data_IF_205344891106
#
_entry.id   IF_205344891106
#
_cell.length_a   1.000
_cell.length_b   1.000
_cell.length_c   1.000
_cell.angle_alpha   90.00
_cell.angle_beta   90.00
_cell.angle_gamma   90.00
#
_symmetry.space_group_name_H-M   'P 1'
#
loop_
_entity.id
_entity.type
_entity.pdbx_description
1 polymer ?
#
# COMPACT_ATOMS: atom_id res chain seq x y z
N UNK A 1 6.45 -66.59 -1.99
CA UNK A 1 4.91 -65.86 -1.76
C UNK A 1 5.74 -64.31 -1.05
N UNK A 2 5.96 -63.49 -2.52
CA UNK A 2 6.63 -61.91 -2.24
C UNK A 2 5.69 -60.65 -2.53
N UNK A 3 5.61 -59.89 -0.96
CA UNK A 3 4.57 -58.76 -1.55
C UNK A 3 5.64 -57.48 -2.10
N UNK A 4 5.36 -56.69 -3.47
CA UNK A 4 5.85 -56.01 -4.09
C UNK A 4 5.01 -54.36 -3.12
N UNK A 5 6.27 -54.14 -2.30
CA UNK A 5 5.01 -52.50 -1.54
C UNK A 5 5.54 -51.41 -2.87
N UNK A 6 4.12 -50.87 -3.26
CA UNK A 6 3.94 -49.74 -4.81
C UNK A 6 4.16 -48.65 -3.82
N UNK A 7 5.51 -48.20 -3.57
CA UNK A 7 5.33 -46.50 -3.55
C UNK A 7 4.84 -45.82 -3.89
N UNK A 8 3.29 -45.41 -4.01
CA UNK A 8 2.91 -44.27 -4.72
C UNK A 8 3.54 -42.83 -4.21
N UNK A 9 4.49 -42.20 -5.35
CA UNK A 9 4.85 -40.52 -5.48
C UNK A 9 3.80 -40.11 -5.75
N UNK A 10 3.29 -39.29 -4.61
CA UNK A 10 2.18 -38.41 -4.91
C UNK A 10 2.98 -36.93 -5.84
N UNK A 11 2.83 -36.87 -7.10
CA UNK A 11 3.11 -35.36 -7.43
C UNK A 11 2.10 -34.73 -7.51
N UNK A 12 2.24 -34.21 -6.25
CA UNK A 12 0.91 -33.26 -6.52
C UNK A 12 1.12 -31.53 -7.54
N UNK A 13 0.40 -32.45 -8.56
CA UNK A 13 0.42 -31.32 -9.40
C UNK A 13 -0.59 -29.96 -9.04
N UNK A 14 0.30 -29.00 -9.30
CA UNK A 14 -0.34 -27.73 -8.33
C UNK A 14 -1.26 -27.12 -9.52
N UNK A 15 -2.56 -27.08 -9.29
CA UNK A 15 -3.56 -26.47 -9.71
C UNK A 15 -3.48 -25.32 -9.85
N UNK A 16 -3.53 -24.61 -11.48
CA UNK A 16 -3.73 -23.68 -11.49
C UNK A 16 -5.03 -22.36 -10.28
N UNK A 17 -4.23 -21.82 -9.83
CA UNK A 17 -4.77 -21.25 -8.23
C UNK A 17 -5.74 -20.13 -8.65
N UNK A 18 -6.57 -19.42 -8.16
CA UNK A 18 -8.01 -18.88 -7.75
C UNK A 18 -7.46 -17.29 -8.27
N UNK A 19 -8.00 -15.94 -8.80
CA UNK A 19 -7.73 -15.27 -9.73
C UNK A 19 -7.06 -14.39 -9.02
N UNK A 20 -5.53 -14.22 -9.53
CA UNK A 20 -4.73 -14.02 -8.67
C UNK A 20 -4.70 -12.28 -8.84
N UNK A 21 -5.67 -11.68 -8.86
CA UNK A 21 -6.07 -9.72 -9.37
C UNK A 21 -7.17 -9.96 -8.55
N UNK A 22 -7.12 -8.41 -8.44
CA UNK A 22 -8.36 -7.74 -7.20
C UNK A 22 -8.70 -6.33 -8.19
N UNK A 23 -9.12 -5.70 -8.23
CA UNK A 23 -9.82 -4.55 -8.79
C UNK A 23 -10.51 -3.33 -7.59
N UNK A 24 -9.82 -2.02 -8.09
CA UNK A 24 -10.21 -1.09 -7.33
C UNK A 24 -11.10 -0.20 -8.34
N UNK A 25 -12.07 0.20 -8.51
CA UNK A 25 -12.70 1.25 -9.72
C UNK A 25 -12.42 0.82 -10.68
N UNK A 26 -12.34 -0.47 -11.40
CA UNK A 26 -11.69 -1.15 -12.81
C UNK A 26 -9.98 -1.16 -12.63
N UNK A 27 -9.72 -0.74 -11.55
CA UNK A 27 -7.99 -0.30 -11.57
C UNK A 27 -7.36 -2.11 -11.36
N UNK A 28 -6.43 -2.40 -12.24
CA UNK A 28 -6.17 -4.21 -11.68
C UNK A 28 -5.03 -3.73 -10.85
N UNK A 29 -5.48 -4.99 -9.70
CA UNK A 29 -3.83 -5.21 -8.40
C UNK A 29 -3.96 -6.84 -8.97
N UNK A 30 -2.68 -6.97 -8.92
CA UNK A 30 -2.03 -8.60 -9.00
C UNK A 30 -2.05 -8.76 -7.64
N UNK A 31 -1.75 -10.34 -7.14
CA UNK A 31 -1.72 -10.47 -6.22
C UNK A 31 -0.68 -11.36 -5.80
N UNK A 32 0.37 -11.03 -5.46
CA UNK A 32 1.73 -12.22 -4.31
C UNK A 32 1.10 -12.92 -3.08
N UNK A 33 1.32 -13.81 -2.72
CA UNK A 33 0.62 -14.37 -1.52
C UNK A 33 2.14 -15.19 -1.13
N UNK A 34 2.54 -15.31 -0.23
CA UNK A 34 3.75 -15.86 0.12
C UNK A 34 3.11 -16.27 1.88
N UNK A 35 3.55 -17.93 2.41
CA UNK A 35 3.18 -18.23 3.86
C UNK A 35 1.41 -17.71 4.28
N UNK A 36 1.50 -18.11 5.75
CA UNK A 36 0.50 -17.30 6.47
C UNK A 36 0.78 -16.63 7.23
N UNK A 37 0.68 -15.13 6.92
CA UNK A 37 0.52 -14.04 7.27
C UNK A 37 -0.43 -13.29 7.21
N UNK A 38 -1.08 -12.51 7.90
CA UNK A 38 -2.09 -11.26 8.43
C UNK A 38 -1.12 -10.20 7.95
N UNK A 39 0.25 -10.27 7.58
CA UNK A 39 0.58 -8.67 7.16
C UNK A 39 -0.19 -8.58 5.28
N UNK A 40 0.30 -7.08 5.47
CA UNK A 40 -0.41 -6.87 4.17
C UNK A 40 0.62 -6.04 3.30
N UNK A 41 0.89 -6.04 1.97
CA UNK A 41 1.42 -5.26 1.71
C UNK A 41 0.77 -4.26 -0.09
N UNK A 42 1.16 -3.40 -0.18
CA UNK A 42 0.90 -2.40 -1.01
C UNK A 42 1.32 -1.69 -1.96
N UNK A 43 1.36 -1.71 -3.00
CA UNK A 43 1.91 -0.60 -4.42
C UNK A 43 1.10 -0.02 -4.88
N UNK A 44 0.98 1.26 -5.09
CA UNK A 44 -0.58 1.71 -5.80
C UNK A 44 -0.17 2.85 -6.87
N UNK A 45 1.17 3.03 -6.76
CA UNK A 45 1.23 3.66 -7.96
C UNK A 45 2.42 3.37 -8.73
N UNK A 46 1.79 3.11 -10.06
CA UNK A 46 2.49 2.51 -11.42
C UNK A 46 3.52 2.88 -11.80
N UNK A 47 4.44 4.42 -11.59
CA UNK A 47 5.30 4.49 -11.67
C UNK A 47 6.36 4.89 -10.25
N UNK A 48 6.41 3.95 -9.85
CA UNK A 48 7.11 3.76 -8.32
C UNK A 48 7.48 2.67 -8.25
N UNK A 49 8.74 2.45 -8.98
CA UNK A 49 9.12 1.44 -9.51
C UNK A 49 10.22 0.99 -8.66
N UNK A 50 10.62 1.85 -7.73
CA UNK A 50 11.40 0.80 -6.91
C UNK A 50 11.16 0.72 -5.78
N UNK A 51 9.91 0.92 -5.53
CA UNK A 51 8.91 0.18 -4.10
C UNK A 51 8.45 -0.93 -4.79
N UNK A 52 8.32 -1.15 -6.22
CA UNK A 52 7.73 -2.49 -6.19
C UNK A 52 9.08 -3.51 -6.29
N UNK A 53 10.05 -3.40 -7.38
CA UNK A 53 11.57 -4.12 -7.31
C UNK A 53 11.66 -4.61 -5.66
N UNK A 54 11.51 -3.61 -4.46
CA UNK A 54 11.95 -3.94 -3.55
C UNK A 54 10.85 -5.10 -2.44
N UNK A 55 9.22 -4.59 -3.02
CA UNK A 55 8.47 -5.44 -2.07
C UNK A 55 8.58 -6.58 -3.25
N UNK A 56 8.52 -6.78 -4.58
CA UNK A 56 8.49 -8.44 -5.19
C UNK A 56 9.91 -9.17 -4.87
N UNK A 57 10.98 -8.67 -4.24
CA UNK A 57 12.04 -9.24 -3.71
C UNK A 57 11.91 -9.59 -2.10
N UNK A 58 11.18 -8.70 -1.38
CA UNK A 58 10.86 -9.09 0.21
C UNK A 58 9.52 -10.14 -0.43
N UNK A 59 8.75 -10.51 -1.36
CA UNK A 59 7.71 -11.32 -0.96
C UNK A 59 8.27 -12.88 -1.55
N UNK A 60 9.64 -13.18 -1.70
CA UNK A 60 10.35 -14.18 -2.26
C UNK A 60 10.53 -14.51 -1.09
N UNK A 61 10.94 -14.50 0.10
CA UNK A 61 11.43 -14.78 1.60
C UNK A 61 10.37 -14.41 2.50
N UNK A 62 9.74 -13.72 2.43
CA UNK A 62 8.50 -13.11 3.45
C UNK A 62 7.25 -13.65 3.22
N UNK A 63 6.88 -13.51 4.40
CA UNK A 63 5.49 -14.36 4.67
C UNK A 63 4.32 -12.50 4.40
N UNK A 64 3.22 -12.95 4.26
CA UNK A 64 1.98 -12.13 3.72
C UNK A 64 1.96 -12.02 2.29
N UNK A 65 0.56 -10.59 2.50
CA UNK A 65 0.31 -11.01 1.02
C UNK A 65 0.46 -9.18 0.47
N UNK A 66 0.85 -9.36 -0.49
CA UNK A 66 0.99 -8.05 -1.73
C UNK A 66 0.18 -8.03 -2.55
N UNK A 67 -0.45 -6.86 -2.36
CA UNK A 67 -1.13 -6.17 -3.60
C UNK A 67 -0.18 -5.00 -4.80
N UNK A 68 -0.34 -5.62 -5.86
CA UNK A 68 0.49 -4.40 -7.07
C UNK A 68 -0.49 -4.03 -8.24
N UNK A 69 -0.74 -2.74 -7.86
CA UNK A 69 -1.49 -1.86 -9.35
C UNK A 69 -0.43 -2.70 -10.65
N UNK A 70 -1.57 -3.23 -11.72
CA UNK A 70 -0.58 -3.49 -13.34
C UNK A 70 -0.38 -1.75 -14.08
N UNK A 71 -0.78 -1.19 -13.90
CA UNK A 71 -0.14 0.21 -14.87
C UNK A 71 0.79 0.57 -14.30
N UNK A 72 1.67 0.98 -15.14
CA UNK A 72 3.04 1.71 -14.95
C UNK A 72 3.08 3.22 -14.79
N UNK A 73 2.03 4.43 -14.99
CA UNK A 73 1.79 5.87 -14.81
C UNK A 73 1.48 5.69 -13.19
N UNK A 74 2.03 6.69 -12.65
CA UNK A 74 1.02 7.51 -11.26
C UNK A 74 -0.51 7.53 -11.27
N UNK A 75 -1.57 7.68 -11.81
CA UNK A 75 -2.27 7.99 -12.48
C UNK A 75 -2.92 6.89 -13.50
N UNK A 76 -3.58 6.15 -13.06
CA UNK A 76 -4.50 5.33 -13.43
C UNK A 76 -6.04 5.70 -15.09
N UNK A 77 -5.87 5.00 -15.73
CA UNK A 77 -6.94 5.04 -16.71
C UNK A 77 -7.73 4.37 -16.07
N UNK A 78 -8.93 4.82 -16.03
CA UNK A 78 -10.63 4.67 -15.69
C UNK A 78 -12.11 5.17 -16.60
N UNK A 79 -12.42 4.44 -16.97
CA UNK A 79 -13.70 5.07 -17.24
C UNK A 79 -13.63 6.04 -18.41
N UNK A 80 -12.70 5.67 -18.80
CA UNK A 80 -12.27 7.08 -20.22
C UNK A 80 -11.86 8.30 -19.94
N UNK A 81 -11.13 8.56 -18.79
CA UNK A 81 -10.63 9.05 -18.23
C UNK A 81 -9.27 8.80 -16.99
N UNK A 82 -9.05 9.84 -16.32
CA UNK A 82 -6.87 9.01 -15.30
C UNK A 82 -7.78 9.58 -13.71
N UNK A 83 -7.44 9.04 -12.88
CA UNK A 83 -7.30 9.38 -11.70
C UNK A 83 -6.37 8.53 -10.95
N UNK A 84 -6.23 9.31 -9.66
CA UNK A 84 -4.62 8.85 -8.70
C UNK A 84 -5.46 8.08 -7.94
N UNK A 85 -4.84 6.47 -7.93
CA UNK A 85 -5.50 5.28 -6.78
C UNK A 85 -5.35 5.87 -5.66
N UNK A 86 -4.31 6.34 -4.83
CA UNK A 86 -4.07 6.57 -3.91
C UNK A 86 -4.91 7.89 -3.26
N UNK A 87 -5.82 8.28 -3.52
CA UNK A 87 -6.76 9.49 -3.63
C UNK A 87 -8.84 8.98 -3.90
N UNK A 88 -8.77 7.92 -3.37
CA UNK A 88 -10.05 7.43 -3.71
C UNK A 88 -10.69 6.35 -2.58
N UNK A 89 -10.08 6.37 -1.81
CA UNK A 89 -10.05 5.46 -0.41
C UNK A 89 -11.06 6.19 0.64
N UNK A 90 -12.05 7.61 0.21
CA UNK A 90 -12.92 8.30 0.71
C UNK A 90 -13.95 8.84 -0.49
N UNK A 91 -15.59 9.17 -0.29
CA UNK A 91 -15.74 9.79 -1.27
C UNK A 91 -15.80 11.12 -0.96
N UNK A 92 -15.42 11.70 -0.57
CA UNK A 92 -14.79 13.15 -0.22
C UNK A 92 -13.67 13.34 -1.40
N UNK A 93 -12.55 12.47 -1.22
CA UNK A 93 -11.63 12.29 -1.88
C UNK A 93 -11.60 11.94 -3.30
N UNK A 94 -12.23 11.35 -3.33
CA UNK A 94 -13.08 10.66 -4.87
C UNK A 94 -13.29 11.69 -5.90
N UNK A 95 -14.17 12.11 -5.13
CA UNK A 95 -14.97 13.50 -5.72
C UNK A 95 -14.05 14.60 -5.94
N UNK A 96 -13.16 15.05 -5.28
CA UNK A 96 -12.23 15.75 -5.37
C UNK A 96 -11.20 15.38 -6.23
N UNK A 97 -10.77 14.18 -6.48
CA UNK A 97 -9.86 13.58 -7.26
C UNK A 97 -10.65 13.84 -8.86
N UNK A 98 -12.20 13.41 -9.20
CA UNK A 98 -12.95 13.13 -10.44
C UNK A 98 -12.67 14.68 -10.82
N UNK A 99 -13.15 15.59 -9.89
CA UNK A 99 -13.04 17.13 -10.36
C UNK A 99 -11.72 17.78 -10.62
N UNK A 100 -10.79 16.64 -9.99
CA UNK A 100 -9.62 17.28 -10.98
C UNK A 100 -8.58 17.19 -12.26
N UNK A 101 -9.06 15.94 -12.29
CA UNK A 101 -8.71 15.22 -13.85
C UNK A 101 -9.44 15.29 -14.15
N UNK A 102 -10.87 15.28 -14.37
CA UNK A 102 -11.85 14.87 -15.16
C UNK A 102 -12.51 16.12 -15.25
N UNK A 103 -12.34 16.95 -15.42
CA UNK A 103 -12.46 18.91 -15.53
C UNK A 103 -13.74 18.74 -16.65
N UNK A 104 -14.12 18.19 -17.49
CA UNK A 104 -14.12 18.42 -19.08
C UNK A 104 -15.60 17.17 -18.75
N UNK A 105 -16.03 16.43 -17.69
CA UNK A 105 -17.28 15.24 -17.99
C UNK A 105 -18.03 16.42 -18.00
N UNK A 106 -19.61 15.87 -17.72
CA UNK A 106 -20.88 16.05 -17.22
C UNK A 106 -20.73 15.93 -15.79
N UNK A 107 -21.86 16.65 -15.39
CA UNK A 107 -22.21 16.29 -13.88
C UNK A 107 -22.86 14.67 -13.68
N UNK A 108 -23.49 14.32 -14.87
CA UNK A 108 -24.11 13.17 -14.48
C UNK A 108 -23.14 12.14 -14.47
N UNK A 109 -21.85 12.37 -15.49
CA UNK A 109 -20.84 11.33 -15.43
C UNK A 109 -19.79 11.10 -14.34
N UNK A 110 -19.64 12.41 -13.36
CA UNK A 110 -18.87 12.43 -12.62
C UNK A 110 -19.84 12.13 -10.88
N UNK A 111 -21.24 11.87 -11.14
CA UNK A 111 -21.92 11.69 -10.03
C UNK A 111 -21.89 10.01 -10.15
N UNK A 112 -22.20 9.54 -11.53
CA UNK A 112 -21.85 8.00 -11.77
C UNK A 112 -20.98 7.71 -11.17
N UNK A 113 -19.70 7.99 -11.69
CA UNK A 113 -17.99 7.49 -11.58
C UNK A 113 -18.02 7.46 -9.85
N UNK A 114 -18.77 8.63 -9.22
CA UNK A 114 -18.35 8.40 -7.99
C UNK A 114 -19.11 7.17 -7.23
N UNK A 115 -20.49 6.91 -7.80
CA UNK A 115 -20.69 5.87 -6.69
C UNK A 115 -20.50 4.56 -7.21
N UNK A 116 -19.48 4.47 -8.50
CA UNK A 116 -19.25 3.37 -8.84
C UNK A 116 -17.75 3.10 -7.88
N UNK A 117 -16.65 3.92 -7.99
CA UNK A 117 -15.77 3.82 -7.16
C UNK A 117 -16.34 3.36 -5.82
N UNK A 118 -17.39 4.49 -5.09
CA UNK A 118 -17.62 4.01 -3.59
C UNK A 118 -18.44 2.86 -3.43
N UNK A 119 -19.01 1.65 -4.32
CA UNK A 119 -19.66 0.17 -4.28
C UNK A 119 -17.78 -0.19 -4.36
N UNK A 120 -17.48 -0.09 -5.02
CA UNK A 120 -16.06 -0.74 -5.52
C UNK A 120 -14.91 -1.15 -3.88
N UNK A 121 -15.43 0.25 -3.58
CA UNK A 121 -14.43 0.78 -2.28
C UNK A 121 -14.31 -0.29 -1.18
N UNK A 122 -15.58 -0.35 -0.34
CA UNK A 122 -15.70 -1.52 0.68
C UNK A 122 -15.08 -3.49 0.56
N UNK A 123 -15.14 -3.42 -1.01
CA UNK A 123 -14.99 -5.09 -0.60
C UNK A 123 -13.69 -5.44 -1.33
N UNK A 124 -12.56 -4.00 -2.09
CA UNK A 124 -11.21 -4.00 -2.26
C UNK A 124 -10.50 -3.70 -0.58
N UNK A 125 -11.09 -3.17 0.34
CA UNK A 125 -10.43 -2.68 1.72
C UNK A 125 -10.90 -3.85 2.91
N UNK A 126 -11.77 -4.87 2.32
CA UNK A 126 -12.23 -5.65 2.97
C UNK A 126 -10.82 -6.67 2.64
N UNK A 127 -10.32 -6.72 1.21
CA UNK A 127 -9.27 -7.90 1.14
C UNK A 127 -8.27 -7.32 1.60
N UNK A 128 -7.89 -6.23 1.25
CA UNK A 128 -6.26 -5.41 1.67
C UNK A 128 -6.12 -5.10 2.98
N UNK A 129 -7.19 -5.16 3.84
CA UNK A 129 -6.82 -4.63 5.28
C UNK A 129 -6.53 -6.20 5.79
N UNK A 130 -5.52 -5.81 6.79
CA UNK A 130 -5.25 -7.32 7.69
C UNK A 130 -6.19 -7.03 8.46
N UNK A 131 -6.51 -8.49 9.01
CA UNK A 131 -6.97 -8.67 9.97
C UNK A 131 -6.69 -9.09 10.86
N UNK A 132 -7.45 -8.98 12.65
CA UNK A 132 -6.47 -9.95 13.97
C UNK A 132 -5.44 -9.29 14.06
N UNK A 133 -4.70 -7.72 14.06
CA UNK A 133 -3.93 -7.02 14.33
C UNK A 133 -2.70 -7.12 13.30
N UNK A 134 -2.79 -7.45 12.35
CA UNK A 134 -1.80 -7.72 11.22
C UNK A 134 -1.82 -5.69 10.74
N UNK A 135 -0.15 -5.66 10.25
CA UNK A 135 0.48 -4.58 9.96
C UNK A 135 -0.43 -4.38 8.32
N UNK A 136 -0.62 -3.31 7.80
CA UNK A 136 -1.18 -2.70 6.03
C UNK A 136 0.87 -2.09 5.69
N UNK A 137 1.53 -2.16 5.31
CA UNK A 137 2.50 -1.88 4.76
C UNK A 137 2.39 -1.33 3.25
N UNK A 138 2.16 0.23 3.01
CA UNK A 138 2.53 0.53 2.14
C UNK A 138 3.92 0.97 1.17
N UNK A 139 4.16 0.41 0.23
CA UNK A 139 5.77 1.28 -0.34
C UNK A 139 5.43 2.06 -1.00
N UNK A 140 6.04 3.36 -1.21
CA UNK A 140 6.05 4.20 -2.09
C UNK A 140 7.59 4.81 -2.56
N UNK A 141 7.99 5.46 -3.74
CA UNK A 141 8.85 6.38 -4.28
C UNK A 141 8.30 7.84 -4.07
N UNK A 142 9.20 8.56 -3.62
CA UNK A 142 8.60 10.18 -3.90
C UNK A 142 10.09 10.48 -4.69
N UNK A 143 9.29 11.53 -5.30
CA UNK A 143 10.33 12.39 -6.21
C UNK A 143 10.93 14.18 -5.77
N UNK A 144 11.88 14.71 -6.79
CA UNK A 144 12.11 16.28 -6.08
C UNK A 144 11.03 16.91 -5.63
N UNK A 145 11.17 17.53 -4.14
CA UNK A 145 9.69 18.29 -3.90
C UNK A 145 9.29 18.15 -2.73
N UNK A 146 8.98 16.36 -2.90
CA UNK A 146 8.44 15.96 -1.33
C UNK A 146 9.54 15.00 -0.60
N UNK A 147 9.46 15.48 0.78
CA UNK A 147 10.01 14.97 1.65
C UNK A 147 9.37 14.99 3.08
N UNK A 148 10.16 14.47 4.08
CA UNK A 148 9.36 14.30 5.22
C UNK A 148 9.03 16.03 5.59
N UNK A 149 9.44 17.15 5.80
CA UNK A 149 9.20 18.14 5.96
C UNK A 149 8.01 18.30 5.67
N UNK A 150 6.95 18.06 4.62
CA UNK A 150 5.72 18.15 4.19
C UNK A 150 4.77 17.61 4.69
N UNK A 151 4.97 16.52 5.75
CA UNK A 151 4.13 15.91 6.49
C UNK A 151 4.53 16.40 7.93
N UNK A 152 5.31 16.87 8.17
CA UNK A 152 5.65 17.48 9.87
C UNK A 152 4.39 18.33 9.98
N UNK A 153 4.03 19.40 9.08
CA UNK A 153 2.47 19.72 9.85
C UNK A 153 1.43 19.54 10.26
N UNK A 154 1.25 17.83 9.16
CA UNK A 154 0.12 16.72 9.49
C UNK A 154 0.19 15.54 10.34
N UNK A 155 1.53 16.35 11.53
CA UNK A 155 1.94 14.86 11.99
C UNK A 155 1.64 15.38 13.40
N UNK A 156 1.34 14.34 14.48
CA UNK A 156 0.91 14.27 15.83
C UNK A 156 2.85 14.27 16.60
N UNK A 157 3.32 13.53 16.20
CA UNK A 157 4.61 13.45 16.46
C UNK A 157 5.76 13.37 15.72
N UNK A 158 7.06 13.19 15.79
CA UNK A 158 8.21 13.29 14.19
C UNK A 158 9.19 13.19 15.45
N UNK A 159 10.22 12.40 14.61
CA UNK A 159 11.44 11.50 15.08
C UNK A 159 12.57 11.75 13.57
N UNK A 160 13.14 12.79 13.79
CA UNK A 160 13.60 13.65 12.38
C UNK A 160 15.41 13.56 12.86
N UNK A 161 16.36 12.47 12.47
CA UNK A 161 17.75 12.22 12.11
C UNK A 161 18.25 13.11 11.11
N UNK A 162 19.09 13.63 12.17
CA UNK A 162 20.07 14.37 11.72
C UNK A 162 20.79 14.15 10.69
N UNK A 163 21.61 12.80 10.06
CA UNK A 163 22.49 12.61 9.25
C UNK A 163 21.31 11.67 8.22
N UNK A 164 20.00 11.46 8.19
CA UNK A 164 19.35 10.51 6.99
C UNK A 164 18.93 12.23 6.20
N UNK A 165 18.48 11.36 4.99
CA UNK A 165 18.15 11.90 3.89
C UNK A 165 16.27 12.16 4.39
N UNK A 166 16.04 13.54 4.12
CA UNK A 166 14.47 13.96 4.40
C UNK A 166 13.85 12.86 3.25
N UNK A 167 14.06 12.65 2.45
CA UNK A 167 13.34 11.90 1.14
C UNK A 167 13.42 10.09 1.65
N UNK A 168 13.57 10.17 2.91
CA UNK A 168 13.74 8.26 3.38
C UNK A 168 12.90 8.80 4.72
N UNK A 169 11.95 8.28 4.81
CA UNK A 169 11.25 8.23 5.91
C UNK A 169 9.81 7.33 6.15
N UNK A 170 9.67 6.73 7.20
CA UNK A 170 8.19 6.49 7.61
C UNK A 170 7.09 7.45 8.15
N UNK A 171 5.65 7.19 7.45
CA UNK A 171 4.62 8.03 8.20
C UNK A 171 3.87 6.24 8.95
N UNK A 172 3.64 6.31 10.38
CA UNK A 172 2.84 5.42 10.80
C UNK A 172 1.70 6.27 11.33
N UNK A 173 0.62 5.37 11.79
CA UNK A 173 -1.16 5.95 12.16
C UNK A 173 -1.11 5.23 13.48
N UNK A 174 0.29 4.44 14.33
CA UNK A 174 -0.23 3.30 15.48
C UNK A 174 1.03 4.01 16.32
N UNK A 175 0.67 4.85 17.71
CA UNK A 175 1.96 5.20 18.44
C UNK A 175 2.74 3.48 19.23
N UNK A 176 2.39 2.87 19.48
CA UNK A 176 3.56 1.85 19.67
C UNK A 176 4.21 1.31 18.33
N UNK A 177 4.02 1.20 17.29
CA UNK A 177 4.57 1.06 16.24
C UNK A 177 5.57 2.38 16.02
N UNK A 178 4.70 3.56 15.83
CA UNK A 178 5.81 4.68 15.94
C UNK A 178 7.16 4.72 16.77
N UNK A 179 6.82 4.43 18.46
CA UNK A 179 7.98 4.27 19.28
C UNK A 179 8.77 3.13 19.36
N UNK A 180 8.87 2.04 18.49
CA UNK A 180 9.67 1.14 18.13
C UNK A 180 10.70 1.81 16.88
N UNK A 181 9.86 2.36 15.99
CA UNK A 181 10.18 3.28 14.68
C UNK A 181 11.16 4.29 15.23
N UNK A 182 10.88 5.05 15.85
CA UNK A 182 11.82 6.38 16.50
C UNK A 182 13.55 5.24 17.21
N UNK A 183 13.51 4.27 17.49
CA UNK A 183 14.86 3.46 17.58
C UNK A 183 15.55 3.15 15.92
N UNK A 184 14.46 3.35 15.54
CA UNK A 184 15.43 2.84 13.67
C UNK A 184 16.61 4.07 13.38
N UNK A 185 17.31 3.85 12.69
CA UNK A 185 18.06 5.36 12.07
C UNK A 185 17.15 5.73 11.05
N UNK A 186 16.32 5.65 10.61
CA UNK A 186 15.32 6.63 9.71
C UNK A 186 13.98 7.50 10.61
N UNK A 187 14.15 8.76 9.59
CA UNK A 187 13.12 9.70 9.98
C UNK A 187 11.62 8.63 10.08
N UNK A 188 10.88 9.01 11.02
CA UNK A 188 9.69 9.09 11.30
C UNK A 188 8.85 10.23 11.46
N UNK A 189 7.25 10.22 10.89
CA UNK A 189 6.59 10.91 11.22
C UNK A 189 5.11 9.57 11.71
N UNK A 190 4.60 9.97 12.85
CA UNK A 190 3.51 9.62 13.06
C UNK A 190 2.05 10.66 13.05
N UNK A 191 1.11 10.02 12.36
CA UNK A 191 -0.44 10.62 11.88
C UNK A 191 -1.50 9.58 12.77
N UNK A 192 -1.65 9.96 13.99
CA UNK A 192 -2.25 9.33 14.48
C UNK A 192 -3.76 9.98 14.93
N UNK A 193 -4.31 11.14 14.65
CA UNK A 193 -5.25 11.97 14.29
C UNK A 193 -6.12 11.96 13.19
N UNK A 194 -7.12 11.81 12.67
CA UNK A 194 -7.58 11.99 11.09
C UNK A 194 -7.71 13.63 10.82
N UNK A 195 -7.15 13.63 9.91
CA UNK A 195 -6.98 15.09 9.30
C UNK A 195 -8.87 16.01 9.12
N UNK A 196 -8.62 17.13 9.54
CA UNK A 196 -9.33 18.26 8.98
C UNK A 196 -9.76 18.03 7.78
N UNK A 197 -9.38 17.68 6.90
CA UNK A 197 -9.61 17.31 5.33
C UNK A 197 -9.13 15.95 4.80
N UNK A 198 -10.27 15.62 4.56
CA UNK A 198 -9.60 14.09 3.57
C UNK A 198 -9.43 14.20 2.61
N UNK A 199 -8.47 13.40 1.87
CA UNK A 199 -7.91 13.73 0.64
C UNK A 199 -7.50 12.05 -0.31
N UNK A 200 -8.78 11.29 0.37
CA UNK A 200 -8.57 9.97 -0.39
C UNK A 200 -8.26 9.29 -0.24
N UNK A 201 -6.41 9.35 0.50
CA UNK A 201 -5.59 8.41 0.74
C UNK A 201 -5.63 7.17 1.68
N UNK A 202 -4.91 6.03 1.43
CA UNK A 202 -5.10 4.85 1.82
C UNK A 202 -4.72 4.85 3.41
N UNK A 203 -3.66 6.21 3.62
CA UNK A 203 -3.46 6.07 5.21
C UNK A 203 -4.46 6.55 6.27
N UNK A 204 -5.17 7.07 5.63
CA UNK A 204 -6.90 7.74 6.67
C UNK A 204 -7.83 6.46 6.37
N UNK A 205 -7.74 5.64 5.15
CA UNK A 205 -8.36 4.80 5.32
C UNK A 205 -8.06 3.54 6.34
N UNK A 206 -6.97 3.48 6.51
CA UNK A 206 -6.37 2.25 7.57
C UNK A 206 -7.18 2.87 8.92
N UNK A 207 -6.81 3.73 9.14
CA UNK A 207 -6.76 4.98 10.12
C UNK A 207 -8.41 4.56 10.58
N UNK A 208 -9.26 4.78 9.70
CA UNK A 208 -10.90 4.94 10.01
C UNK A 208 -11.35 3.37 9.92
N UNK A 209 -10.42 2.42 10.26
CA UNK A 209 -10.77 0.93 10.21
C UNK A 209 -10.03 0.31 11.50
N UNK A 210 -9.29 1.41 11.70
CA UNK A 210 -8.88 0.70 13.28
C UNK A 210 -7.54 -0.19 12.36
N UNK A 211 -6.96 0.07 11.32
CA UNK A 211 -6.01 -0.84 10.97
C UNK A 211 -4.74 -0.12 10.98
N UNK A 212 -3.47 -0.60 11.74
CA UNK A 212 -1.76 -0.53 11.86
C UNK A 212 -1.61 -0.31 10.03
N UNK A 213 -0.90 0.92 10.50
CA UNK A 213 -0.07 1.31 8.95
C UNK A 213 0.90 2.23 8.94
N UNK A 214 2.00 1.34 8.21
CA UNK A 214 2.93 1.92 7.97
C UNK A 214 3.19 2.65 6.34
N UNK A 215 3.90 3.36 6.03
CA UNK A 215 3.76 4.16 4.70
C UNK A 215 5.63 4.19 4.63
N UNK A 216 6.57 3.10 3.40
CA UNK A 216 7.79 3.58 3.16
C UNK A 216 7.84 4.56 2.29
N UNK A 217 8.17 5.76 2.52
CA UNK A 217 8.81 6.81 1.59
C UNK A 217 10.84 6.68 1.18
N UNK A 218 10.68 6.66 0.08
CA UNK A 218 12.26 6.76 -0.58
C UNK A 218 12.17 7.46 -1.72
N UNK A 219 13.72 8.03 -1.96
CA UNK A 219 13.80 8.32 -3.22
C UNK A 219 13.46 7.67 -4.73
N UNK A 220 12.98 7.55 -5.34
CA UNK A 220 13.05 6.76 -6.99
C UNK A 220 14.96 6.54 -7.09
N UNK A 221 14.92 5.03 -6.89
CA UNK A 221 16.32 4.55 -7.42
C UNK A 221 17.09 4.32 -6.58
N UNK A 222 16.89 4.35 -5.08
CA UNK A 222 17.44 3.78 -4.25
C UNK A 222 16.95 2.11 -3.56
N UNK A 223 16.74 1.58 -4.68
CA UNK A 223 16.57 0.07 -3.90
C UNK A 223 17.15 -0.48 -2.49
N UNK A 224 18.36 -0.30 -2.41
CA UNK A 224 19.10 -0.25 -1.13
C UNK A 224 18.65 -0.01 -0.36
N UNK A 225 18.41 1.39 0.24
CA UNK A 225 17.66 1.95 0.81
C UNK A 225 16.32 1.50 1.23
N UNK A 226 15.05 1.39 0.41
CA UNK A 226 14.03 0.98 0.33
C UNK A 226 13.88 -0.52 1.18
N UNK A 227 14.91 -1.39 0.63
CA UNK A 227 15.02 -2.64 1.39
C UNK A 227 14.93 -2.43 3.16
N UNK A 228 16.42 -1.61 2.96
CA UNK A 228 16.55 -1.57 4.23
C UNK A 228 15.43 -0.85 5.13
N UNK A 229 14.57 -0.03 5.00
CA UNK A 229 13.71 0.34 5.24
C UNK A 229 12.62 -1.08 5.81
N UNK A 230 12.21 -1.40 4.54
CA UNK A 230 11.38 -2.56 4.62
C UNK A 230 11.89 -3.60 5.33
N UNK A 231 12.83 -4.05 5.46
CA UNK A 231 13.31 -5.16 6.12
C UNK A 231 13.55 -4.86 7.76
N UNK A 232 13.50 -3.54 8.22
CA UNK A 232 13.58 -2.96 9.77
C UNK A 232 12.06 -3.13 10.11
N UNK A 233 11.03 -2.77 9.32
CA UNK A 233 9.83 -2.62 9.48
C UNK A 233 9.37 -4.82 10.12
N UNK A 234 9.40 -5.58 8.96
CA UNK A 234 9.47 -6.80 9.39
C UNK A 234 9.76 -7.62 10.71
N UNK A 235 11.47 -7.00 10.64
CA UNK A 235 12.25 -7.55 12.29
C UNK A 235 11.80 -6.87 13.55
N UNK A 236 11.20 -5.73 13.10
CA UNK A 236 10.17 -4.98 14.56
C UNK A 236 8.76 -4.97 14.65
N UNK A 237 8.36 -5.18 13.45
CA UNK A 237 6.69 -4.28 13.75
C UNK A 237 5.79 -6.29 13.40
N UNK A 238 5.66 -6.79 14.35
CA UNK A 238 4.79 -8.10 14.45
C UNK A 238 3.77 -7.80 14.19
#
# INVERSE_FOLDING_TARGET
MGFLLSIIIGLSVLMPGENNMIQLAGIPFDIIKNGDSDHRYIWVHGDEQTAKMALENHMKTNEGTAFLVTGILREAEFYGGIIDPNRIFSSEGAKANIQKYNRKWSRAKKAETLEMINRDRDSFLEKILPQNGGLLIALHNNYQGYNVKTEIPLSNEISIKKDQNPRDFFICTHRADYDILTQSPFNVVLQETMPKRDDGSLSWAAMRHGVRYVNIETRLGWLSQQKKMLNYLEDHLK
#
